data_IF_854281385238
#
_entry.id   IF_854281385238
#
_cell.length_a   1.000
_cell.length_b   1.000
_cell.length_c   1.000
_cell.angle_alpha   90.00
_cell.angle_beta   90.00
_cell.angle_gamma   90.00
#
_symmetry.space_group_name_H-M   'P 1'
#
loop_
_entity.id
_entity.type
_entity.pdbx_description
1 polymer ?
#
# COMPACT_ATOMS: atom_id res chain seq x y z
N UNK A 1 9.66 -4.83 28.16
CA UNK A 1 9.78 -3.50 26.68
C UNK A 1 9.41 -4.28 25.83
N UNK A 2 8.30 -4.32 25.48
CA UNK A 2 7.41 -4.63 24.20
C UNK A 2 7.94 -3.89 22.94
N UNK A 3 8.47 -4.81 22.13
CA UNK A 3 8.81 -4.09 20.65
C UNK A 3 8.03 -3.30 19.90
N UNK A 4 8.60 -2.26 19.39
CA UNK A 4 7.49 -1.42 18.74
C UNK A 4 7.69 -1.99 17.36
N UNK A 5 6.26 -2.18 16.80
CA UNK A 5 5.64 -2.82 15.71
C UNK A 5 5.18 -1.90 14.98
N UNK A 6 6.04 -2.33 13.34
CA UNK A 6 5.71 -1.65 12.36
C UNK A 6 4.63 -2.05 11.51
N UNK A 7 3.44 -1.06 10.92
CA UNK A 7 2.66 -1.16 10.28
C UNK A 7 3.43 -0.34 8.58
N UNK A 8 3.45 -1.15 7.47
CA UNK A 8 3.45 -0.65 6.48
C UNK A 8 1.98 -0.37 5.96
N UNK A 9 2.09 0.97 5.00
CA UNK A 9 0.55 1.48 5.15
C UNK A 9 0.58 1.79 3.34
N UNK A 10 -0.21 1.79 2.38
CA UNK A 10 0.58 2.02 0.51
C UNK A 10 -0.94 2.44 0.75
N UNK A 11 -1.27 3.74 0.21
CA UNK A 11 -2.24 4.22 -0.69
C UNK A 11 -1.95 5.21 -1.58
N UNK A 12 -2.70 5.13 -2.69
CA UNK A 12 -1.91 5.64 -3.77
C UNK A 12 -3.26 6.89 -4.44
N UNK A 13 -4.24 7.19 -3.80
CA UNK A 13 -4.94 8.19 -4.19
C UNK A 13 -5.60 8.80 -2.99
N UNK A 14 -6.41 10.39 -2.96
CA UNK A 14 -6.29 11.16 -1.71
C UNK A 14 -7.75 9.98 -0.90
N UNK A 15 -8.75 9.28 -1.38
CA UNK A 15 -9.49 8.88 -0.62
C UNK A 15 -8.51 7.57 0.00
N UNK A 16 -8.27 7.12 -0.30
CA UNK A 16 -7.09 5.99 0.23
C UNK A 16 -6.10 6.67 1.45
N UNK A 17 -5.82 8.00 1.25
CA UNK A 17 -5.29 9.12 2.37
C UNK A 17 -6.00 8.94 3.25
N UNK A 18 -6.54 9.48 3.15
CA UNK A 18 -8.05 9.82 4.24
C UNK A 18 -8.16 8.32 5.15
N UNK A 19 -8.34 7.05 4.52
CA UNK A 19 -8.53 5.93 4.62
C UNK A 19 -7.38 5.49 5.72
N UNK A 20 -6.35 5.75 5.32
CA UNK A 20 -5.04 5.39 5.94
C UNK A 20 -4.94 6.28 7.03
N UNK A 21 -5.30 7.58 6.78
CA UNK A 21 -5.03 8.56 8.50
C UNK A 21 -6.20 7.96 9.41
N UNK A 22 -7.30 7.23 8.90
CA UNK A 22 -8.32 7.22 10.26
C UNK A 22 -7.98 5.61 10.58
N UNK A 23 -7.41 4.94 9.86
CA UNK A 23 -6.87 3.72 10.41
C UNK A 23 -5.28 3.78 11.63
N UNK A 24 -4.71 4.90 11.04
CA UNK A 24 -3.66 5.35 11.84
C UNK A 24 -4.20 5.78 13.43
N UNK A 25 -4.78 6.59 13.23
CA UNK A 25 -5.59 7.03 14.55
C UNK A 25 -6.33 6.06 15.39
N UNK A 26 -7.16 5.31 14.75
CA UNK A 26 -7.79 4.12 15.67
C UNK A 26 -6.66 2.96 16.19
N UNK A 27 -5.38 2.62 15.50
CA UNK A 27 -4.44 2.02 15.75
C UNK A 27 -3.45 2.89 17.04
N UNK A 28 -3.59 3.79 16.96
CA UNK A 28 -2.39 4.67 17.74
C UNK A 28 -3.70 4.50 19.26
N UNK A 29 -4.75 4.75 19.32
CA UNK A 29 -5.42 4.71 20.06
C UNK A 29 -5.77 3.34 21.03
N UNK A 30 -5.45 2.21 20.26
CA UNK A 30 -5.61 0.72 20.92
C UNK A 30 -3.96 0.14 21.05
N UNK A 31 -2.81 1.15 20.50
CA UNK A 31 -1.80 0.44 21.09
C UNK A 31 -0.68 1.87 20.70
N UNK A 32 -0.31 2.56 21.88
CA UNK A 32 0.72 3.86 21.36
C UNK A 32 2.37 3.22 20.96
N UNK A 33 2.47 2.35 20.80
CA UNK A 33 3.71 1.49 20.24
C UNK A 33 4.03 0.80 19.21
N UNK A 34 3.02 1.73 18.27
CA UNK A 34 3.14 1.45 16.37
C UNK A 34 3.73 2.19 15.72
N UNK A 35 4.65 1.81 15.16
CA UNK A 35 5.40 2.74 14.38
C UNK A 35 4.32 2.80 12.77
N UNK A 36 4.39 3.60 11.50
CA UNK A 36 3.86 3.74 10.60
C UNK A 36 5.05 4.02 9.67
N UNK A 37 5.05 3.23 7.85
CA UNK A 37 5.70 3.85 6.99
C UNK A 37 4.75 3.55 5.76
N UNK A 38 5.24 3.95 4.79
CA UNK A 38 4.65 3.68 3.56
C UNK A 38 4.73 4.89 2.76
N UNK A 39 3.21 4.73 1.63
CA UNK A 39 3.00 5.74 0.80
C UNK A 39 2.24 6.74 0.89
N UNK A 40 1.55 7.91 1.49
CA UNK A 40 0.44 8.84 1.76
C UNK A 40 1.03 9.71 1.39
N UNK A 41 -0.35 10.68 1.75
CA UNK A 41 -0.61 11.81 1.36
C UNK A 41 -0.47 13.02 2.81
N UNK A 42 -1.33 13.91 2.66
CA UNK A 42 -1.11 14.81 3.68
C UNK A 42 -2.00 14.64 4.92
N UNK A 43 -3.19 13.49 4.55
CA UNK A 43 -4.00 13.19 5.55
C UNK A 43 -3.20 12.16 6.53
N UNK A 44 -2.05 11.23 6.18
CA UNK A 44 -1.86 10.41 6.77
C UNK A 44 0.00 11.09 7.55
N UNK A 45 0.49 11.88 6.97
CA UNK A 45 1.60 12.88 7.17
C UNK A 45 1.27 13.44 8.45
N UNK A 46 -0.06 13.77 8.48
CA UNK A 46 -0.42 14.87 9.80
C UNK A 46 -0.15 13.94 11.14
N UNK A 47 -0.09 12.49 11.39
CA UNK A 47 0.62 11.62 12.24
C UNK A 47 2.33 11.37 11.91
N UNK A 48 2.42 10.51 12.72
CA UNK A 48 4.42 10.40 12.44
C UNK A 48 4.06 9.22 11.60
N UNK A 49 3.96 9.92 10.45
CA UNK A 49 4.08 8.93 8.70
C UNK A 49 4.72 9.38 7.74
N UNK A 50 5.95 9.13 8.05
CA UNK A 50 6.61 9.71 6.12
C UNK A 50 6.23 9.08 5.07
N UNK A 51 6.08 9.58 4.09
CA UNK A 51 5.76 8.50 2.70
C UNK A 51 7.40 8.76 1.95
N UNK A 52 7.60 7.74 1.63
CA UNK A 52 8.71 7.05 1.06
C UNK A 52 9.14 8.04 -0.57
N UNK A 53 7.99 8.04 -1.14
CA UNK A 53 7.88 9.37 -2.58
C UNK A 53 6.28 9.83 -2.40
N UNK A 54 6.12 10.98 -3.43
CA UNK A 54 4.78 11.53 -3.25
C UNK A 54 3.91 10.52 -3.86
N UNK A 55 2.81 11.18 -2.89
CA UNK A 55 1.66 9.93 -3.33
C UNK A 55 1.44 10.39 -4.95
N UNK A 56 1.62 11.58 -5.22
CA UNK A 56 0.90 12.11 -6.41
C UNK A 56 1.84 11.60 -7.47
N UNK A 57 2.75 11.17 -7.68
CA UNK A 57 3.50 10.27 -8.24
C UNK A 57 2.37 8.97 -8.87
N UNK A 58 1.98 8.38 -7.68
CA UNK A 58 0.32 7.35 -8.19
C UNK A 58 -0.80 7.67 -8.86
N UNK A 59 -1.18 9.44 -8.42
CA UNK A 59 -2.53 9.24 -8.86
C UNK A 59 -2.37 10.09 -9.99
N UNK A 60 -0.84 10.60 -10.55
CA UNK A 60 -1.30 11.45 -11.43
C UNK A 60 -1.12 10.20 -13.23
N UNK A 61 -0.34 9.34 -12.74
CA UNK A 61 -0.31 8.10 -14.05
C UNK A 61 -1.38 8.05 -14.88
N UNK A 62 -2.27 8.81 -14.52
CA UNK A 62 -3.91 8.45 -15.52
C UNK A 62 -3.40 9.77 -16.83
N UNK A 63 -2.74 10.43 -16.72
CA UNK A 63 -2.36 11.78 -17.48
C UNK A 63 -1.20 11.58 -18.58
N UNK A 64 -0.32 10.61 -17.88
CA UNK A 64 1.06 9.90 -18.79
C UNK A 64 0.61 9.52 -19.82
N UNK A 65 1.42 9.63 -20.70
CA UNK A 65 1.67 8.41 -22.46
C UNK A 65 1.90 7.02 -21.32
N UNK A 66 1.61 6.18 -22.33
CA UNK A 66 1.43 4.88 -21.59
C UNK A 66 2.87 4.00 -21.23
N UNK A 67 3.54 4.52 -22.25
CA UNK A 67 4.75 3.83 -21.81
C UNK A 67 5.62 4.14 -20.87
N UNK A 68 5.49 6.01 -20.42
CA UNK A 68 6.02 6.50 -19.47
C UNK A 68 5.40 5.74 -17.85
N UNK A 69 3.84 5.84 -18.28
CA UNK A 69 2.82 5.15 -16.96
C UNK A 69 4.09 3.85 -16.78
N UNK A 70 4.22 2.88 -17.71
CA UNK A 70 4.68 1.79 -17.34
C UNK A 70 5.81 1.77 -16.37
N UNK A 71 6.77 2.16 -16.99
CA UNK A 71 7.70 2.43 -16.14
C UNK A 71 7.74 3.14 -15.09
N UNK A 72 7.12 4.35 -14.80
CA UNK A 72 6.86 4.58 -13.66
C UNK A 72 6.26 4.17 -12.53
N UNK A 73 5.19 3.14 -13.16
CA UNK A 73 4.52 2.01 -12.29
C UNK A 73 5.61 1.19 -11.88
N UNK A 74 5.95 0.86 -12.56
CA UNK A 74 7.06 -0.79 -12.53
C UNK A 74 8.01 0.03 -11.14
N UNK A 75 9.06 0.95 -11.51
CA UNK A 75 10.05 1.78 -10.40
C UNK A 75 9.35 1.84 -9.32
N UNK A 76 7.80 2.10 -8.99
CA UNK A 76 7.63 3.03 -7.77
C UNK A 76 6.98 1.16 -6.90
N UNK A 77 6.57 0.46 -7.87
CA UNK A 77 6.04 -0.99 -7.37
C UNK A 77 7.73 -1.67 -6.77
N UNK A 78 8.86 -1.72 -7.47
CA UNK A 78 10.23 -1.90 -7.32
C UNK A 78 10.26 -1.14 -5.67
N UNK A 79 10.07 -0.26 -5.92
CA UNK A 79 10.79 0.74 -4.83
C UNK A 79 10.04 0.71 -3.28
N UNK A 80 8.91 0.37 -3.57
CA UNK A 80 7.99 -0.13 -2.38
C UNK A 80 8.08 -1.58 -2.20
N UNK A 81 8.04 -2.91 -2.79
CA UNK A 81 8.44 -3.97 -2.41
C UNK A 81 9.56 -4.19 -2.07
N UNK A 82 10.87 -3.31 -2.29
CA UNK A 82 12.36 -3.58 -1.92
C UNK A 82 12.41 -2.43 -0.07
N UNK A 83 11.33 -1.44 -0.25
CA UNK A 83 11.20 -1.28 1.14
C UNK A 83 10.56 -1.98 2.11
N UNK A 84 9.79 -2.17 1.38
CA UNK A 84 8.80 -3.52 2.52
C UNK A 84 9.72 -5.00 2.98
N UNK A 85 10.44 -4.99 2.16
CA UNK A 85 11.17 -6.41 2.27
C UNK A 85 12.71 -6.29 3.11
N UNK A 86 13.35 -4.58 3.06
CA UNK A 86 14.32 -3.68 4.19
C UNK A 86 13.77 -4.38 5.32
N UNK A 87 12.64 -3.30 5.64
CA UNK A 87 12.20 -2.93 6.91
C UNK A 87 11.32 -4.20 7.63
N UNK A 88 10.95 -4.98 7.00
CA UNK A 88 10.13 -6.10 7.22
C UNK A 88 9.11 -5.95 8.40
N UNK A 89 8.05 -5.31 8.12
CA UNK A 89 7.28 -4.54 8.63
C UNK A 89 5.81 -6.11 9.30
N UNK A 90 5.68 -5.65 10.61
CA UNK A 90 4.51 -6.50 10.75
C UNK A 90 3.13 -6.60 10.46
N UNK A 91 3.15 -5.83 9.87
CA UNK A 91 1.99 -5.64 8.82
C UNK A 91 1.61 -4.97 7.59
N UNK A 92 1.26 -5.50 6.55
CA UNK A 92 0.97 -4.52 5.37
C UNK A 92 -0.46 -4.16 5.23
N UNK A 93 -0.44 -2.96 4.83
CA UNK A 93 -2.08 -2.54 4.80
C UNK A 93 -2.06 -1.78 3.15
N UNK A 94 -2.68 -2.64 1.98
CA UNK A 94 -2.63 -1.59 0.97
C UNK A 94 -4.25 -1.40 0.90
N UNK A 95 -4.23 -0.01 0.65
CA UNK A 95 -5.61 0.88 0.18
C UNK A 95 -6.09 0.97 -0.89
N UNK A 96 -6.95 0.50 -1.39
CA UNK A 96 -7.20 0.75 -3.03
C UNK A 96 -6.49 0.99 -4.37
N UNK A 97 -6.36 1.60 -4.91
CA UNK A 97 -5.57 1.59 -6.03
C UNK A 97 -5.30 -0.06 -6.92
N UNK A 98 -6.03 -0.71 -6.82
CA UNK A 98 -5.95 -2.07 -6.96
C UNK A 98 -4.73 -2.82 -7.96
N UNK A 99 -4.40 -1.91 -9.41
CA UNK A 99 -3.42 -2.48 -10.33
C UNK A 99 -1.64 -2.58 -9.62
N UNK A 100 -1.80 -1.19 -8.22
CA UNK A 100 -0.47 -1.22 -7.96
C UNK A 100 -0.38 -1.97 -6.89
N UNK A 101 -1.58 -2.20 -6.02
CA UNK A 101 -1.23 -3.09 -4.70
C UNK A 101 -1.00 -4.34 -5.15
N UNK A 102 -1.88 -5.07 -6.35
CA UNK A 102 -1.75 -6.27 -6.59
C UNK A 102 -0.74 -6.57 -6.98
N UNK A 103 0.01 -5.79 -7.80
CA UNK A 103 1.55 -6.02 -8.02
C UNK A 103 2.26 -5.99 -6.71
N UNK A 104 1.78 -5.27 -6.03
CA UNK A 104 2.94 -5.22 -5.04
C UNK A 104 2.96 -6.67 -3.71
N UNK A 105 1.48 -6.86 -3.77
CA UNK A 105 1.54 -8.31 -3.06
C UNK A 105 1.82 -9.58 -3.79
N UNK A 106 1.39 -9.89 -5.15
CA UNK A 106 2.25 -10.55 -5.78
C UNK A 106 3.87 -10.61 -5.98
N UNK A 107 4.56 -9.81 -5.47
CA UNK A 107 6.12 -9.22 -5.68
C UNK A 107 6.35 -10.23 -4.30
N UNK A 108 6.02 -9.70 -3.20
CA UNK A 108 6.23 -9.77 -1.68
C UNK A 108 5.71 -11.44 -1.78
N UNK A 109 4.75 -12.10 -2.15
CA UNK A 109 4.73 -13.37 -2.31
C UNK A 109 5.80 -13.93 -3.09
N UNK A 110 6.02 -13.63 -3.87
CA UNK A 110 7.15 -14.57 -4.97
C UNK A 110 8.94 -14.30 -3.68
N UNK A 111 8.39 -13.23 -3.13
CA UNK A 111 9.62 -12.92 -2.05
C UNK A 111 9.62 -13.49 -1.16
N UNK A 112 8.93 -15.06 -0.99
CA UNK A 112 8.30 -15.31 0.49
C UNK A 112 7.94 -14.60 1.93
N UNK A 113 7.73 -12.96 1.50
CA UNK A 113 7.73 -12.58 2.22
C UNK A 113 6.71 -12.89 3.15
N UNK A 114 6.82 -12.73 4.77
CA UNK A 114 5.93 -13.68 5.85
C UNK A 114 4.80 -13.25 6.73
N UNK A 115 4.79 -11.70 6.59
CA UNK A 115 3.86 -10.97 7.50
C UNK A 115 2.90 -10.67 6.74
N UNK A 116 1.71 -10.99 7.19
CA UNK A 116 0.16 -10.72 6.90
C UNK A 116 0.48 -9.25 6.09
N UNK A 117 -0.25 -9.30 4.65
CA UNK A 117 -0.75 -8.00 3.95
C UNK A 117 -2.19 -7.96 3.87
N UNK A 118 -2.64 -7.24 3.68
CA UNK A 118 -3.96 -6.67 3.90
C UNK A 118 -4.12 -6.11 2.60
N UNK A 119 -5.59 -6.43 1.90
CA UNK A 119 -6.10 -5.47 0.82
C UNK A 119 -7.21 -4.33 1.68
N UNK A 120 -7.33 -3.65 1.73
CA UNK A 120 -8.18 -2.93 2.37
C UNK A 120 -8.93 -1.98 1.46
N UNK A 121 -10.34 -1.99 1.45
CA UNK A 121 -11.28 -1.34 -0.01
C UNK A 121 -10.76 -2.63 -1.25
N UNK A 122 -11.27 -3.18 -1.09
CA UNK A 122 -11.59 -4.28 -2.49
C UNK A 122 -11.80 -3.57 -3.35
N UNK A 123 -11.31 -3.84 -4.87
CA UNK A 123 -11.83 -3.07 -5.98
C UNK A 123 -13.11 -3.69 -6.69
N UNK A 124 -13.81 -2.41 -6.80
CA UNK A 124 -15.52 -3.03 -7.48
C UNK A 124 -15.04 -3.72 -9.03
N UNK A 125 -15.40 -4.75 -8.74
CA UNK A 125 -15.53 -5.76 -9.92
C UNK A 125 -17.09 -5.87 -10.39
N UNK A 126 -16.72 -5.69 -12.34
CA UNK A 126 -17.60 -5.81 -13.03
C UNK A 126 -17.68 -6.93 -13.51
N UNK A 127 -18.43 -7.73 -14.24
CA UNK A 127 -19.22 -9.14 -14.34
C UNK A 127 -18.49 -9.57 -15.56
N UNK A 128 -17.61 -9.10 -16.44
CA UNK A 128 -16.67 -9.11 -17.00
C UNK A 128 -15.34 -9.11 -16.78
N UNK A 129 -15.05 -8.63 -15.05
CA UNK A 129 -13.62 -8.87 -14.66
C UNK A 129 -13.44 -9.75 -13.60
N UNK A 130 -14.25 -10.72 -13.51
CA UNK A 130 -14.74 -12.02 -12.17
C UNK A 130 -13.26 -12.38 -12.17
N UNK A 131 -12.30 -12.51 -13.10
CA UNK A 131 -10.79 -13.34 -13.31
C UNK A 131 -10.00 -12.32 -12.66
N UNK A 132 -10.03 -11.18 -12.33
CA UNK A 132 -9.56 -10.20 -11.44
C UNK A 132 -9.24 -10.41 -9.88
N UNK A 133 -10.44 -11.06 -9.32
CA UNK A 133 -10.98 -11.30 -8.46
C UNK A 133 -10.25 -12.42 -7.88
N UNK A 134 -10.61 -13.82 -8.63
CA UNK A 134 -9.49 -14.66 -8.82
C UNK A 134 -7.98 -15.01 -8.32
N UNK A 135 -7.59 -13.71 -9.04
CA UNK A 135 -5.82 -13.25 -9.16
C UNK A 135 -5.56 -12.49 -7.85
N UNK A 136 -6.94 -11.47 -7.18
CA UNK A 136 -6.01 -11.03 -6.42
C UNK A 136 -6.33 -11.55 -4.74
N UNK A 137 -7.14 -12.54 -4.89
CA UNK A 137 -7.13 -13.86 -3.84
C UNK A 137 -6.35 -14.96 -3.53
N UNK A 138 -5.63 -14.32 -4.04
CA UNK A 138 -4.23 -15.62 -4.16
C UNK A 138 -3.18 -14.69 -3.72
N UNK A 139 -2.95 -13.80 -3.87
CA UNK A 139 -2.14 -12.65 -3.55
C UNK A 139 -2.13 -11.87 -1.74
N UNK A 140 -3.37 -11.98 -1.64
CA UNK A 140 -3.98 -11.69 -0.30
C UNK A 140 -4.35 -12.68 1.21
#
# INVERSE_FOLDING_TARGET
>A
MTKDKLIYIVAGEPSGDFIGSEIISELIKKNSNLKFDGVGGNFMENHEFNSIFPMSDLTVMGILPVLMKINKLLKRINQVTEDILIKKPDLVILIDSPDFNHRVAKRLKKKSFKSPVICYVAPTVWAWRQNRVKSMSKNF
#
